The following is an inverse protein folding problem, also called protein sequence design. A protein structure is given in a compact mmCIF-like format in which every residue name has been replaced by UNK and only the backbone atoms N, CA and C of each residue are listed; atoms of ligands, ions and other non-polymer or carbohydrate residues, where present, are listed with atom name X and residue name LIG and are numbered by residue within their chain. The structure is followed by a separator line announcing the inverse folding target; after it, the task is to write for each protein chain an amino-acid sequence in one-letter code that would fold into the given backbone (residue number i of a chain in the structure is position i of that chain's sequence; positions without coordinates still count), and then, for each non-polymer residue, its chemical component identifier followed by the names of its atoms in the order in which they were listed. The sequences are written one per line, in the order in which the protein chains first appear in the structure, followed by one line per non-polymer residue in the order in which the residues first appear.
data_IF_323801991582
#
_entry.id   IF_323801991582
#
_cell.length_a   1.000
_cell.length_b   1.000
_cell.length_c   1.000
_cell.angle_alpha   90.00
_cell.angle_beta   90.00
_cell.angle_gamma   90.00
#
_symmetry.space_group_name_H-M   'P 1'
#
loop_
_entity.id
_entity.type
_entity.pdbx_description
1 polymer ?
#
# COMPACT_ATOMS: atom_id res chain seq x y z
N UNK A 1 10.54 20.10 -38.70
CA UNK A 1 9.33 19.35 -38.32
C UNK A 1 9.49 18.11 -37.46
N UNK A 2 9.04 18.22 -36.10
CA UNK A 2 9.67 17.12 -35.05
C UNK A 2 9.20 16.25 -35.63
N UNK A 3 9.79 14.86 -35.22
CA UNK A 3 10.01 13.70 -35.40
C UNK A 3 9.05 13.40 -33.97
N UNK A 4 8.17 13.38 -34.03
CA UNK A 4 7.26 12.24 -32.81
C UNK A 4 7.69 11.25 -32.61
N UNK A 5 8.26 10.55 -31.43
CA UNK A 5 8.95 9.85 -30.50
C UNK A 5 7.97 9.35 -30.10
N UNK A 6 7.01 8.49 -30.90
CA UNK A 6 6.10 7.79 -30.59
C UNK A 6 7.09 6.88 -28.67
N UNK A 7 6.09 7.01 -27.92
CA UNK A 7 6.43 6.27 -26.21
C UNK A 7 5.39 5.66 -26.36
N UNK A 8 6.40 3.87 -27.01
CA UNK A 8 5.29 2.78 -26.59
C UNK A 8 5.43 2.66 -25.14
N UNK A 9 4.58 3.09 -24.23
CA UNK A 9 3.88 2.75 -23.07
C UNK A 9 3.24 1.46 -23.52
N UNK A 10 4.16 0.15 -23.39
CA UNK A 10 4.08 -1.38 -23.02
C UNK A 10 2.60 -1.04 -21.95
N UNK A 11 1.75 -1.19 -22.44
CA UNK A 11 0.26 -1.31 -21.85
C UNK A 11 0.33 -3.10 -21.26
N UNK A 12 0.86 -3.37 -20.67
CA UNK A 12 0.43 -4.64 -19.73
C UNK A 12 -0.69 -4.84 -19.86
N UNK A 13 -1.84 -5.38 -20.79
CA UNK A 13 -2.50 -6.28 -21.25
C UNK A 13 -2.75 -7.33 -20.62
N UNK A 14 -2.11 -7.55 -18.82
CA UNK A 14 -2.64 -8.42 -18.72
C UNK A 14 -4.31 -8.64 -18.28
N UNK A 15 -4.52 -10.03 -18.74
CA UNK A 15 -5.88 -10.78 -18.16
C UNK A 15 -5.61 -11.45 -16.78
N UNK A 16 -5.46 -10.56 -16.02
CA UNK A 16 -5.30 -9.97 -14.14
C UNK A 16 -5.59 -11.55 -13.96
N UNK A 17 -4.77 -13.02 -14.02
CA UNK A 17 -4.20 -14.19 -13.07
C UNK A 17 -4.36 -13.90 -11.82
N UNK A 18 -3.51 -12.86 -11.33
CA UNK A 18 -3.26 -12.52 -10.25
C UNK A 18 -4.31 -11.49 -9.17
N UNK A 19 -4.30 -11.83 -8.14
CA UNK A 19 -5.13 -11.36 -7.25
C UNK A 19 -4.71 -10.73 -5.51
N UNK A 20 -3.26 -10.94 -5.64
CA UNK A 20 -2.94 -10.48 -4.82
C UNK A 20 -1.51 -9.54 -5.03
N UNK A 21 -1.08 -8.77 -4.35
CA UNK A 21 0.32 -7.82 -4.47
C UNK A 21 1.42 -8.28 -3.08
N UNK A 22 2.32 -7.80 -3.13
CA UNK A 22 3.71 -7.56 -2.41
C UNK A 22 4.50 -6.70 -2.77
N UNK A 23 4.02 -5.38 -1.92
CA UNK A 23 4.99 -4.07 -2.61
C UNK A 23 5.99 -3.40 -1.77
N UNK A 24 7.23 -4.14 -1.56
CA UNK A 24 8.32 -3.98 -1.04
C UNK A 24 9.24 -2.53 -0.63
N UNK A 25 9.22 -1.83 -0.20
CA UNK A 25 10.07 -0.63 0.23
C UNK A 25 11.07 -0.92 1.21
N UNK A 26 12.33 -0.02 0.86
CA UNK A 26 13.21 0.10 1.58
C UNK A 26 13.50 1.44 2.04
N UNK A 27 14.38 2.32 2.96
CA UNK A 27 14.51 4.17 2.86
C UNK A 27 15.54 4.38 2.06
N UNK A 28 15.04 4.57 1.00
CA UNK A 28 16.34 5.31 0.11
C UNK A 28 17.10 6.71 0.72
N UNK A 29 17.81 6.20 1.84
CA UNK A 29 19.33 7.10 2.78
C UNK A 29 20.04 7.11 2.03
N UNK A 30 20.63 6.62 0.58
CA UNK A 30 21.19 6.82 -0.43
C UNK A 30 21.36 7.16 -1.47
N UNK A 31 22.19 7.69 -1.98
CA UNK A 31 21.49 8.40 -3.69
C UNK A 31 22.19 6.53 -4.62
N UNK A 32 23.21 5.84 -4.24
CA UNK A 32 23.56 4.77 -4.81
C UNK A 32 23.67 3.76 -4.14
N UNK A 33 23.48 2.41 -4.54
CA UNK A 33 23.38 1.26 -3.41
C UNK A 33 23.11 -0.18 -4.02
N UNK A 34 23.79 -1.04 -3.40
CA UNK A 34 23.06 -2.23 -4.53
C UNK A 34 22.01 -3.29 -3.90
N UNK A 35 20.76 -3.13 -4.36
CA UNK A 35 19.92 -3.55 -4.46
C UNK A 35 20.48 -5.05 -4.29
N UNK A 36 20.02 -6.15 -3.32
CA UNK A 36 20.18 -7.62 -2.99
C UNK A 36 18.40 -8.12 -2.97
N UNK A 37 17.87 -9.02 -4.52
CA UNK A 37 16.65 -9.26 -3.85
C UNK A 37 16.81 -11.18 -3.68
N UNK A 38 16.46 -11.86 -2.99
CA UNK A 38 16.73 -13.05 -2.40
C UNK A 38 14.90 -13.93 -2.94
N UNK A 39 14.96 -14.91 -3.81
CA UNK A 39 14.01 -15.80 -3.84
C UNK A 39 14.45 -17.06 -2.69
N UNK A 40 12.96 -16.61 -2.33
CA UNK A 40 12.47 -18.05 -0.96
C UNK A 40 12.33 -19.58 -1.41
N UNK A 41 11.92 -19.48 -2.77
CA UNK A 41 11.64 -20.37 -3.25
C UNK A 41 12.43 -21.60 -4.13
N UNK A 42 11.60 -22.75 -4.48
CA UNK A 42 12.49 -23.91 -5.39
C UNK A 42 11.95 -23.45 -6.42
N UNK A 43 11.56 -22.54 -7.46
CA UNK A 43 10.93 -22.74 -8.89
C UNK A 43 12.03 -21.04 -8.53
N UNK A 44 11.56 -20.56 -10.07
CA UNK A 44 11.69 -19.39 -10.96
C UNK A 44 10.98 -18.44 -10.20
N UNK A 45 10.97 -17.52 -10.00
CA UNK A 45 10.37 -15.85 -9.26
C UNK A 45 10.42 -14.83 -10.08
N UNK A 46 9.20 -14.19 -10.69
CA UNK A 46 9.24 -13.17 -10.93
C UNK A 46 8.89 -12.04 -10.43
N UNK A 47 9.60 -11.09 -10.50
CA UNK A 47 9.21 -9.59 -9.50
C UNK A 47 9.85 -8.05 -10.51
N UNK A 48 9.27 -7.19 -9.77
CA UNK A 48 8.82 -6.39 -11.21
C UNK A 48 9.49 -4.74 -10.18
N UNK A 49 10.54 -4.68 -10.77
CA UNK A 49 11.08 -3.08 -10.45
C UNK A 49 10.61 -2.25 -10.91
N UNK A 50 9.65 -1.61 -10.06
CA UNK A 50 9.07 -0.30 -9.95
C UNK A 50 10.04 1.02 -9.47
N UNK A 51 9.76 1.67 -10.39
CA UNK A 51 10.61 3.39 -10.47
C UNK A 51 9.31 4.70 -10.15
N UNK A 52 9.38 5.24 -9.17
CA UNK A 52 8.46 6.60 -9.31
C UNK A 52 9.48 8.01 -9.36
N UNK A 53 8.91 8.75 -9.18
CA UNK A 53 8.92 9.96 -9.01
C UNK A 53 7.94 10.98 -8.45
N UNK A 54 7.23 11.57 -8.87
CA UNK A 54 5.87 11.98 -8.24
C UNK A 54 4.70 11.13 -8.65
N UNK A 55 4.91 10.75 -9.78
CA UNK A 55 4.08 9.25 -10.32
C UNK A 55 4.77 8.37 -10.79
N UNK A 56 3.90 6.73 -10.94
CA UNK A 56 4.85 5.61 -11.24
C UNK A 56 5.80 6.32 -12.77
N UNK A 57 6.53 5.68 -13.17
CA UNK A 57 7.52 6.14 -14.53
C UNK A 57 7.73 4.61 -15.35
N UNK A 58 8.15 3.87 -14.88
CA UNK A 58 8.53 2.40 -15.23
C UNK A 58 8.77 1.32 -14.17
N UNK A 59 8.69 -0.05 -15.08
CA UNK A 59 8.45 -1.21 -14.19
C UNK A 59 9.40 -2.48 -15.04
N UNK A 60 10.08 -2.66 -14.25
CA UNK A 60 11.39 -3.66 -15.20
C UNK A 60 11.08 -5.06 -14.72
N UNK A 61 10.81 -5.74 -14.99
CA UNK A 61 10.55 -7.66 -15.32
C UNK A 61 12.12 -8.16 -14.76
N UNK A 62 12.24 -8.50 -13.29
CA UNK A 62 13.32 -9.56 -13.09
C UNK A 62 12.83 -10.87 -12.86
N UNK A 63 14.00 -11.91 -13.16
CA UNK A 63 13.41 -13.03 -13.26
C UNK A 63 14.59 -13.39 -12.21
N UNK A 64 14.10 -14.28 -11.25
CA UNK A 64 15.14 -15.02 -9.87
C UNK A 64 14.85 -16.80 -10.01
N UNK A 65 16.35 -16.83 -9.81
CA UNK A 65 16.49 -18.37 -10.39
C UNK A 65 15.97 -19.01 -8.99
N UNK A 66 15.86 -20.43 -8.67
CA UNK A 66 15.18 -20.89 -7.59
C UNK A 66 16.22 -20.53 -6.28
N UNK A 67 15.55 -20.30 -5.64
CA UNK A 67 16.95 -19.86 -3.92
C UNK A 67 17.88 -18.86 -4.28
N UNK A 68 18.42 -18.18 -5.39
CA UNK A 68 18.85 -17.55 -5.91
C UNK A 68 18.99 -16.31 -5.28
N UNK A 69 20.41 -15.45 -5.70
CA UNK A 69 20.26 -13.91 -4.61
C UNK A 69 21.05 -13.32 -6.23
N UNK A 70 19.77 -12.15 -7.02
CA UNK A 70 20.05 -11.16 -7.87
C UNK A 70 20.44 -9.95 -7.02
N UNK A 71 21.58 -9.56 -8.02
CA UNK A 71 22.10 -8.05 -7.39
C UNK A 71 21.90 -7.05 -8.28
N UNK A 72 21.50 -5.84 -8.26
CA UNK A 72 21.60 -4.42 -8.86
C UNK A 72 22.11 -3.47 -8.38
N UNK A 73 23.02 -2.74 -9.62
CA UNK A 73 23.02 -1.40 -9.04
C UNK A 73 22.00 -0.27 -8.92
N UNK A 74 21.63 0.11 -7.83
CA UNK A 74 20.88 0.97 -7.93
C UNK A 74 21.41 2.77 -7.77
N UNK A 75 21.03 3.75 -8.64
CA UNK A 75 21.17 4.76 -8.89
C UNK A 75 19.84 6.07 -9.10
N UNK A 76 19.91 6.66 -7.81
CA UNK A 76 18.74 7.71 -7.94
C UNK A 76 19.39 8.99 -8.95
N UNK A 77 18.81 9.37 -9.49
CA UNK A 77 19.27 10.75 -10.57
C UNK A 77 18.70 12.07 -10.00
N UNK A 78 17.46 11.96 -9.12
CA UNK A 78 17.17 13.02 -8.49
C UNK A 78 16.58 12.72 -7.03
N UNK A 79 16.74 13.93 -5.65
CA UNK A 79 16.19 13.24 -4.90
C UNK A 79 14.39 13.25 -4.54
N UNK A 80 13.70 13.15 -5.67
CA UNK A 80 12.34 12.78 -5.66
C UNK A 80 12.23 11.55 -6.39
N UNK A 81 13.11 10.78 -6.81
CA UNK A 81 13.23 9.17 -7.45
C UNK A 81 13.16 8.27 -6.26
N UNK A 82 12.08 7.33 -6.89
CA UNK A 82 11.53 5.81 -5.90
C UNK A 82 11.97 5.12 -6.16
N UNK A 83 12.36 3.63 -6.07
CA UNK A 83 12.10 2.00 -6.26
C UNK A 83 11.54 1.68 -5.23
N UNK A 84 10.79 0.40 -5.86
CA UNK A 84 9.78 -0.92 -4.78
C UNK A 84 10.32 -1.61 -5.76
N UNK A 85 10.11 -3.07 -5.22
CA UNK A 85 9.97 -4.22 -5.73
C UNK A 85 8.42 -4.69 -5.34
N UNK A 86 7.78 -5.05 -6.63
CA UNK A 86 6.39 -5.56 -6.83
C UNK A 86 6.62 -7.39 -7.27
N UNK A 87 6.30 -7.70 -5.89
CA UNK A 87 5.87 -9.13 -6.26
C UNK A 87 4.63 -9.58 -6.49
N UNK A 88 3.67 -9.84 -7.32
CA UNK A 88 2.30 -10.41 -7.78
C UNK A 88 2.09 -12.23 -7.48
N UNK A 89 3.01 -12.72 -6.65
CA UNK A 89 2.60 -13.70 -6.32
C UNK A 89 2.16 -13.93 -4.71
N UNK A 90 2.14 -14.98 -4.10
CA UNK A 90 2.03 -14.82 -2.54
C UNK A 90 3.51 -14.08 -1.83
N UNK A 91 2.69 -13.51 -0.65
CA UNK A 91 3.76 -12.52 0.23
C UNK A 91 4.58 -13.48 0.76
N UNK A 92 5.80 -13.03 1.26
CA UNK A 92 6.77 -13.49 1.83
C UNK A 92 7.84 -14.54 0.97
N UNK A 93 7.48 -14.27 -0.48
CA UNK A 93 8.60 -14.95 -1.56
C UNK A 93 9.73 -14.62 -1.85
N UNK A 94 9.69 -13.16 -1.63
CA UNK A 94 11.42 -12.52 -1.69
C UNK A 94 11.71 -11.98 -0.29
N UNK A 95 13.01 -11.96 -0.37
CA UNK A 95 13.71 -10.68 0.63
C UNK A 95 14.27 -9.94 0.31
N UNK A 96 14.11 -8.77 0.37
CA UNK A 96 14.94 -7.18 -0.29
C UNK A 96 15.43 -6.70 0.64
N UNK A 97 16.66 -6.26 0.58
CA UNK A 97 17.62 -5.43 1.31
C UNK A 97 18.35 -4.15 0.27
N UNK A 98 18.59 -3.16 0.24
CA UNK A 98 19.44 -2.06 -0.37
C UNK A 98 20.67 -2.51 0.85
N UNK A 99 22.01 -2.20 -0.08
CA UNK A 99 22.88 -2.28 1.05
C UNK A 99 23.42 -0.66 0.58
N UNK A 100 24.39 -0.18 1.18
CA UNK A 100 24.93 0.98 0.58
C UNK A 100 26.03 1.85 1.77
N UNK A 101 27.01 2.31 1.65
CA UNK A 101 28.11 2.81 2.69
C UNK A 101 28.25 1.56 3.88
N UNK A 102 28.30 -0.08 3.87
CA UNK A 102 28.69 -1.23 4.75
C UNK A 102 27.14 -0.48 6.00
N UNK A 103 25.98 -0.35 5.78
CA UNK A 103 24.57 -0.24 5.90
C UNK A 103 23.89 -1.10 5.11
N UNK A 104 23.02 -1.53 5.96
CA UNK A 104 22.26 -3.04 5.20
C UNK A 104 20.44 -1.88 5.92
N UNK A 105 19.98 -1.76 4.61
CA UNK A 105 18.61 -1.20 4.52
C UNK A 105 17.22 -2.53 4.21
N UNK A 106 16.81 -3.05 5.01
CA UNK A 106 16.14 -4.49 4.57
C UNK A 106 14.31 -3.57 4.04
N UNK A 107 13.70 -4.44 3.15
CA UNK A 107 12.63 -3.87 2.71
C UNK A 107 11.82 -4.60 3.46
N UNK A 108 10.62 -3.83 3.64
CA UNK A 108 9.30 -4.15 3.82
C UNK A 108 8.29 -3.95 3.35
N UNK A 109 6.70 -4.93 3.43
CA UNK A 109 5.52 -4.69 3.23
C UNK A 109 4.57 -3.56 3.42
N UNK A 110 5.37 -2.93 4.66
CA UNK A 110 4.35 -1.93 5.33
C UNK A 110 4.43 -0.56 5.23
N UNK A 111 3.27 -0.09 4.44
CA UNK A 111 2.77 1.17 3.65
C UNK A 111 2.09 1.77 4.69
N UNK A 112 1.95 2.03 5.89
CA UNK A 112 1.25 2.41 7.03
C UNK A 112 0.58 2.06 7.80
N UNK A 113 -0.66 2.67 8.05
CA UNK A 113 -1.27 2.18 9.91
C UNK A 113 -0.50 3.50 10.35
N UNK A 114 -0.74 2.88 11.70
CA UNK A 114 -0.22 3.13 12.76
C UNK A 114 1.11 2.24 13.21
N UNK A 115 2.20 2.95 12.97
CA UNK A 115 3.38 2.55 13.48
C UNK A 115 4.42 2.65 14.23
N UNK A 116 4.73 1.81 15.45
CA UNK A 116 5.47 1.82 16.58
C UNK A 116 6.59 1.70 16.37
N UNK A 117 7.62 1.97 16.92
CA UNK A 117 9.34 1.68 17.26
C UNK A 117 9.57 1.87 18.51
N UNK A 118 10.11 1.22 19.15
CA UNK A 118 11.13 1.19 20.71
C UNK A 118 12.40 2.12 20.68
N UNK A 119 12.33 3.09 21.42
CA UNK A 119 13.14 3.83 21.67
C UNK A 119 14.90 3.27 21.93
N UNK A 120 15.02 1.70 21.96
CA UNK A 120 16.37 0.94 21.96
C UNK A 120 17.13 0.67 20.38
N UNK A 121 15.64 0.79 19.81
CA UNK A 121 15.74 0.64 18.75
C UNK A 121 16.58 1.84 17.85
N UNK A 122 16.28 3.11 18.08
CA UNK A 122 16.57 4.15 17.61
C UNK A 122 17.88 4.25 18.13
N UNK A 123 19.04 3.85 17.87
CA UNK A 123 20.48 4.37 18.29
C UNK A 123 20.95 5.56 18.00
N UNK A 124 20.63 5.98 17.04
CA UNK A 124 21.01 7.42 16.14
C UNK A 124 19.26 8.25 15.60
N UNK A 125 18.24 7.97 16.30
CA UNK A 125 17.14 7.90 16.52
C UNK A 125 16.42 8.79 15.53
N UNK A 126 16.60 8.31 14.23
CA UNK A 126 16.42 8.96 12.96
C UNK A 126 14.98 7.96 11.99
N UNK A 127 14.16 8.99 12.39
CA UNK A 127 12.54 8.28 12.22
C UNK A 127 12.76 8.96 10.66
N UNK A 128 12.79 8.28 9.33
CA UNK A 128 12.71 8.04 7.82
C UNK A 128 11.12 8.22 7.53
N UNK A 129 10.04 8.70 7.50
CA UNK A 129 9.29 8.67 6.76
C UNK A 129 9.44 8.98 5.08
N UNK A 130 8.50 8.48 4.38
CA UNK A 130 7.56 8.71 2.80
C UNK A 130 6.59 8.91 2.80
N UNK A 131 5.97 10.01 2.20
CA UNK A 131 4.83 10.56 2.11
C UNK A 131 3.88 9.65 0.43
N UNK A 132 3.64 8.08 0.57
CA UNK A 132 3.21 7.81 -0.53
C UNK A 132 2.23 7.86 -1.33
N UNK A 133 1.47 9.16 -0.98
CA UNK A 133 -0.09 9.38 -1.28
C UNK A 133 0.41 10.99 -2.69
N UNK A 134 0.42 10.76 -3.32
CA UNK A 134 -0.04 11.74 -4.77
C UNK A 134 -0.25 13.01 -3.94
N UNK A 135 -1.21 12.94 -3.19
CA UNK A 135 -1.46 14.49 -2.62
C UNK A 135 -0.68 14.43 -0.97
N UNK A 136 -0.86 15.71 -0.60
CA UNK A 136 -0.43 16.22 0.69
C UNK A 136 -0.67 15.23 1.65
N UNK A 137 -0.20 14.58 2.19
CA UNK A 137 -0.24 13.72 3.76
C UNK A 137 -0.07 14.62 5.04
N UNK A 138 -0.45 14.53 5.84
CA UNK A 138 -0.34 15.13 7.34
C UNK A 138 0.02 13.72 8.63
N UNK A 139 1.40 13.81 9.00
CA UNK A 139 1.72 12.71 9.49
C UNK A 139 2.19 13.47 11.17
N UNK A 140 1.55 12.62 11.93
CA UNK A 140 1.54 12.88 13.36
C UNK A 140 2.83 11.31 14.24
N UNK A 141 3.48 12.37 14.79
CA UNK A 141 4.55 11.51 15.75
C UNK A 141 4.37 11.73 16.90
N UNK A 142 4.12 10.77 17.51
CA UNK A 142 3.68 10.62 19.21
C UNK A 142 4.87 9.68 19.83
N UNK A 143 4.91 10.56 20.58
CA UNK A 143 6.12 10.23 21.64
C UNK A 143 5.38 9.48 22.84
N UNK A 144 5.60 8.08 23.07
CA UNK A 144 4.69 7.62 24.18
C UNK A 144 5.76 6.29 25.68
N UNK A 145 5.26 6.85 26.59
CA UNK A 145 6.13 6.38 27.71
C UNK A 145 5.87 5.05 27.38
N UNK A 146 6.45 3.98 28.54
CA UNK A 146 6.39 3.12 28.79
C UNK A 146 4.97 2.29 29.09
N UNK A 147 4.07 3.03 29.51
CA UNK A 147 2.16 2.43 29.19
C UNK A 147 1.70 2.61 27.92
N UNK A 148 2.54 3.00 27.28
CA UNK A 148 1.98 3.95 26.15
C UNK A 148 1.04 5.12 26.12
N UNK A 149 0.76 5.79 26.98
CA UNK A 149 0.63 6.96 26.84
C UNK A 149 1.09 8.04 26.20
N UNK A 150 0.54 9.07 25.64
CA UNK A 150 1.30 9.99 24.81
C UNK A 150 2.04 11.20 25.74
N UNK A 151 3.28 11.54 25.74
CA UNK A 151 4.21 12.34 26.43
C UNK A 151 3.83 13.90 25.28
N UNK A 152 3.96 13.74 24.09
CA UNK A 152 4.42 14.75 23.29
C UNK A 152 4.02 14.62 22.08
N UNK A 153 2.84 15.43 20.99
CA UNK A 153 3.44 15.00 19.82
C UNK A 153 3.91 16.18 18.63
N UNK A 154 3.88 15.58 17.52
CA UNK A 154 4.79 16.45 16.65
C UNK A 154 3.52 16.08 15.28
N UNK A 155 3.58 17.27 14.65
CA UNK A 155 2.37 17.34 13.46
C UNK A 155 3.90 17.55 12.30
N UNK A 156 3.66 17.16 11.48
CA UNK A 156 4.67 17.25 10.09
C UNK A 156 3.58 17.41 8.31
N UNK A 157 3.46 18.16 7.76
CA UNK A 157 2.83 18.03 6.22
C UNK A 157 3.50 17.77 5.16
N UNK A 158 3.54 16.71 4.65
CA UNK A 158 4.52 16.31 3.85
C UNK A 158 3.58 16.60 2.16
N UNK A 159 4.34 17.01 1.07
CA UNK A 159 4.17 17.17 0.06
C UNK A 159 4.34 15.71 -0.69
N UNK A 160 3.25 15.54 -1.74
CA UNK A 160 3.19 14.25 -2.67
C UNK A 160 4.92 13.82 -3.01
N UNK A 161 5.11 12.43 -2.32
CA UNK A 161 5.99 11.62 -2.53
C UNK A 161 7.23 12.60 -1.70
N UNK A 162 7.02 13.21 -0.50
CA UNK A 162 8.44 13.63 -0.19
C UNK A 162 8.66 12.91 0.96
N UNK A 163 9.92 12.84 0.89
CA UNK A 163 10.54 11.85 1.84
C UNK A 163 11.15 13.05 3.23
N UNK A 164 10.94 12.54 4.50
CA UNK A 164 11.32 13.29 5.58
C UNK A 164 11.99 12.65 6.62
N UNK A 165 13.29 12.96 7.26
CA UNK A 165 14.08 12.44 8.87
C UNK A 165 13.40 13.28 9.76
N UNK A 166 12.60 12.76 11.06
CA UNK A 166 12.66 13.31 11.72
C UNK A 166 13.46 12.68 13.09
N UNK A 167 14.50 13.58 13.72
CA UNK A 167 15.71 13.31 14.36
C UNK A 167 14.82 13.30 15.77
N UNK A 168 14.52 12.43 16.83
CA UNK A 168 14.01 12.36 18.26
C UNK A 168 15.27 12.36 18.86
N UNK A 169 14.55 12.91 19.89
CA UNK A 169 15.19 13.47 20.96
C UNK A 169 15.41 12.33 21.95
N UNK A 170 16.96 11.66 21.77
CA UNK A 170 17.40 10.47 22.62
C UNK A 170 17.69 10.97 23.91
N UNK A 171 17.98 12.21 24.28
CA UNK A 171 18.75 12.63 25.64
C UNK A 171 17.37 12.48 26.82
N UNK A 172 15.51 12.82 25.93
CA UNK A 172 14.67 12.56 26.42
C UNK A 172 14.43 11.28 27.47
N UNK A 173 14.80 11.23 28.26
CA UNK A 173 14.24 9.98 29.06
C UNK A 173 13.18 9.63 29.33
N UNK A 174 11.87 10.16 29.53
CA UNK A 174 10.40 10.17 29.82
C UNK A 174 9.51 9.11 29.00
N UNK A 175 10.09 8.82 27.54
CA UNK A 175 9.09 8.21 26.44
C UNK A 175 10.40 6.91 26.34
N UNK A 176 9.53 5.69 25.57
CA UNK A 176 10.06 4.36 25.41
C UNK A 176 9.81 3.85 23.86
N UNK A 177 8.70 4.96 23.33
CA UNK A 177 7.74 4.72 21.80
C UNK A 177 7.57 6.01 20.75
N UNK A 178 8.26 5.56 19.65
CA UNK A 178 8.00 6.68 18.92
C UNK A 178 6.75 5.61 17.78
N UNK A 179 4.98 6.77 17.96
CA UNK A 179 4.26 6.39 16.75
C UNK A 179 4.47 7.37 16.18
N UNK A 180 4.01 6.83 14.68
CA UNK A 180 3.83 7.24 13.73
C UNK A 180 2.57 7.07 12.92
N UNK A 181 1.94 7.75 12.47
CA UNK A 181 0.47 8.04 11.90
C UNK A 181 0.12 8.92 10.98
N UNK A 182 -0.44 8.37 9.84
CA UNK A 182 -1.08 9.92 8.74
C UNK A 182 -2.13 9.16 8.23
N UNK A 183 -2.76 10.53 7.63
CA UNK A 183 -4.32 10.10 7.10
C UNK A 183 -4.17 9.31 5.87
N UNK A 184 -3.43 9.67 4.98
CA UNK A 184 -2.97 9.06 3.95
C UNK A 184 -2.12 7.57 3.86
N UNK A 185 -1.44 6.97 3.11
CA UNK A 185 -0.62 6.03 2.67
C UNK A 185 0.86 6.28 2.84
N UNK A 186 1.65 5.77 3.29
CA UNK A 186 3.30 6.16 3.87
C UNK A 186 3.94 4.78 3.88
N UNK A 187 5.17 5.19 4.02
CA UNK A 187 6.34 4.06 4.42
C UNK A 187 6.84 5.07 5.95
N UNK A 188 7.14 4.21 6.07
CA UNK A 188 8.26 4.35 8.08
C UNK A 188 9.51 3.35 7.97
N UNK A 189 10.30 4.09 8.26
CA UNK A 189 11.84 3.49 8.87
C UNK A 189 12.26 3.91 10.18
N UNK A 190 12.84 2.88 11.30
CA UNK A 190 13.72 3.60 11.82
C UNK A 190 15.47 3.88 11.39
N UNK A 191 16.10 4.73 11.42
CA UNK A 191 17.74 4.26 10.81
C UNK A 191 18.63 4.47 11.62
N UNK A 192 19.19 3.87 11.51
CA UNK A 192 20.79 3.39 12.87
C UNK A 192 21.76 3.19 12.58
N UNK A 193 22.74 3.29 12.95
CA UNK A 193 24.12 2.83 12.80
C UNK A 193 24.63 1.54 11.66
N UNK A 194 23.41 1.00 11.47
CA UNK A 194 23.53 -0.94 11.00
C UNK A 194 22.82 -0.49 9.63
N UNK A 195 21.94 0.25 9.70
CA UNK A 195 21.07 0.97 8.54
C UNK A 195 19.61 0.93 9.14
N UNK A 196 18.67 0.41 8.55
CA UNK A 196 17.31 0.26 9.04
C UNK A 196 16.62 -0.30 9.55
N UNK A 197 15.60 -0.26 10.26
CA UNK A 197 14.19 -1.75 11.07
C UNK A 197 13.52 -1.18 10.43
N UNK A 198 12.35 -2.10 10.97
CA UNK A 198 10.88 -2.10 10.69
C UNK A 198 10.18 -1.67 11.57
N UNK A 199 8.81 -0.90 11.66
CA UNK A 199 7.93 -1.60 13.02
C UNK A 199 7.97 -2.38 13.64
N UNK A 200 8.05 -2.69 15.37
CA UNK A 200 8.24 -3.28 16.32
C UNK A 200 6.33 -4.06 16.45
N UNK A 201 5.75 -2.49 16.31
CA UNK A 201 3.88 -3.02 16.87
C UNK A 201 3.49 -1.95 15.60
N UNK A 202 2.64 -2.69 14.78
CA UNK A 202 1.75 -1.92 13.55
C UNK A 202 -0.04 -2.60 14.02
N UNK A 203 -0.67 -1.31 14.23
CA UNK A 203 -2.46 -1.59 14.22
C UNK A 203 -3.05 -0.53 12.85
N UNK A 204 -4.40 -1.18 12.69
CA UNK A 204 -4.99 -0.15 11.83
C UNK A 204 -5.12 0.93 12.17
N UNK A 205 -5.27 1.83 10.95
CA UNK A 205 -5.90 3.30 11.21
C UNK A 205 -6.97 2.96 11.24
N UNK A 206 -7.05 3.85 12.75
CA UNK A 206 -9.22 4.26 12.56
C UNK A 206 -9.25 5.29 11.76
N UNK A 207 -10.54 4.91 11.20
CA UNK A 207 -11.32 6.03 10.71
C UNK A 207 -12.75 6.62 11.07
N UNK A 208 -13.61 7.28 10.62
CA UNK A 208 -15.01 8.02 10.66
C UNK A 208 -15.46 7.10 9.48
N UNK A 209 -16.56 6.80 10.16
CA UNK A 209 -17.75 5.42 9.25
C UNK A 209 -19.20 6.84 9.12
N UNK A 210 -19.93 6.01 8.06
CA UNK A 210 -21.38 6.66 8.22
C UNK A 210 -22.30 5.42 8.28
N UNK A 211 -22.86 5.50 9.64
CA UNK A 211 -24.15 4.19 10.31
C UNK A 211 -24.77 4.05 9.53
N UNK A 212 -25.26 4.91 8.46
CA UNK A 212 -26.73 5.32 7.71
C UNK A 212 -25.81 4.01 5.88
N UNK A 213 -25.24 4.24 5.63
CA UNK A 213 -24.52 3.20 4.69
C UNK A 213 -23.88 2.12 4.98
N UNK A 214 -24.11 0.90 4.08
CA UNK A 214 -23.53 -0.27 3.91
C UNK A 214 -22.18 -0.38 3.49
N UNK A 215 -21.63 -1.22 3.79
CA UNK A 215 -20.25 -1.65 4.16
C UNK A 215 -19.79 -3.04 3.39
N UNK A 216 -19.19 -3.31 2.15
CA UNK A 216 -19.23 -4.58 1.55
C UNK A 216 -17.73 -4.51 1.03
N UNK A 217 -17.16 -5.88 2.13
CA UNK A 217 -15.60 -6.42 1.35
C UNK A 217 -15.74 -6.75 0.04
N UNK A 218 -15.32 -6.39 -1.02
CA UNK A 218 -14.84 -6.78 -2.55
C UNK A 218 -13.53 -7.50 -2.50
N UNK A 219 -13.28 -8.77 -2.19
CA UNK A 219 -12.08 -9.53 -2.72
C UNK A 219 -12.34 -10.63 -3.76
N UNK A 220 -10.92 -11.33 -4.13
CA UNK A 220 -10.99 -12.46 -4.84
C UNK A 220 -12.30 -13.72 -4.52
N UNK A 221 -12.56 -14.18 -5.55
CA UNK A 221 -13.04 -15.74 -5.85
C UNK A 221 -12.36 -17.17 -4.96
N UNK A 222 -11.01 -16.61 -4.65
CA UNK A 222 -9.95 -17.53 -4.18
C UNK A 222 -9.80 -17.27 -3.23
N UNK A 223 -9.32 -17.78 -2.72
CA UNK A 223 -8.97 -17.90 -1.28
C UNK A 223 -7.64 -16.68 -0.94
N UNK A 224 -7.47 -15.32 -0.55
CA UNK A 224 -6.51 -14.74 -0.11
C UNK A 224 -6.03 -13.73 -1.30
N UNK A 225 -5.41 -13.09 -1.60
CA UNK A 225 -5.40 -11.71 -2.52
C UNK A 225 -5.56 -10.55 -1.37
N UNK A 226 -5.41 -9.02 -2.05
CA UNK A 226 -6.24 -7.97 -1.83
C UNK A 226 -7.23 -7.50 -1.87
N UNK A 227 -8.13 -6.75 -0.94
CA UNK A 227 -9.38 -6.74 -1.15
C UNK A 227 -9.52 -5.03 -1.13
N UNK A 228 -10.97 -4.99 -0.91
CA UNK A 228 -11.35 -3.26 -0.62
C UNK A 228 -12.43 -3.02 -0.49
N UNK A 229 -13.18 -2.06 0.28
CA UNK A 229 -14.32 -1.79 0.69
C UNK A 229 -15.27 -0.63 -0.28
N UNK A 230 -16.56 -1.05 -0.20
CA UNK A 230 -17.01 -0.53 -1.30
C UNK A 230 -18.53 0.47 0.09
N UNK A 231 -18.41 1.32 -0.09
CA UNK A 231 -19.90 1.99 0.35
C UNK A 231 -20.97 2.24 -0.41
N UNK A 232 -22.19 1.45 0.23
CA UNK A 232 -23.22 1.51 -0.63
C UNK A 232 -23.96 2.37 0.30
N UNK A 233 -24.80 3.22 -0.52
CA UNK A 233 -26.37 3.56 0.11
C UNK A 233 -27.78 3.39 -1.08
N UNK A 234 -27.48 3.12 -2.08
CA UNK A 234 -28.98 2.97 -3.05
C UNK A 234 -29.36 1.76 -2.76
N UNK A 235 -30.40 1.42 -2.08
CA UNK A 235 -31.02 0.48 -1.66
C UNK A 235 -30.99 -1.17 -2.12
N UNK A 236 -31.38 -0.67 -3.51
CA UNK A 236 -31.42 -1.86 -4.51
C UNK A 236 -29.82 -2.42 -4.77
N UNK A 237 -28.62 -1.76 -4.64
CA UNK A 237 -27.65 -2.33 -4.64
C UNK A 237 -27.03 -2.58 -3.50
N UNK A 238 -27.78 -2.21 -2.57
CA UNK A 238 -27.62 -3.15 -0.98
C UNK A 238 -28.27 -4.82 -1.13
N UNK A 239 -29.33 -4.22 -1.91
CA UNK A 239 -30.24 -5.84 -2.05
C UNK A 239 -29.64 -6.63 -2.52
N UNK A 240 -28.67 -6.17 -3.84
CA UNK A 240 -27.84 -7.10 -4.58
C UNK A 240 -26.72 -7.96 -4.12
N UNK A 241 -26.17 -6.56 -3.35
CA UNK A 241 -24.66 -7.13 -2.71
C UNK A 241 -25.18 -7.77 -1.54
N UNK A 242 -26.16 -7.75 -0.50
CA UNK A 242 -26.54 -8.82 0.07
C UNK A 242 -26.77 -9.88 -0.36
N UNK A 243 -27.68 -10.22 -1.88
CA UNK A 243 -27.72 -11.60 -2.22
C UNK A 243 -26.58 -12.27 -2.82
N UNK A 244 -25.50 -11.75 -3.41
CA UNK A 244 -24.39 -12.34 -3.60
C UNK A 244 -23.35 -12.67 -2.04
N UNK A 245 -23.95 -11.84 -1.48
CA UNK A 245 -22.77 -12.35 0.09
C UNK A 245 -23.69 -13.80 0.70
N UNK A 246 -24.92 -14.04 0.18
CA UNK A 246 -25.66 -15.35 0.57
C UNK A 246 -25.30 -15.60 -0.66
N UNK A 247 -25.57 -15.63 -1.66
CA UNK A 247 -24.75 -16.71 -2.85
C UNK A 247 -23.66 -16.40 -3.69
N UNK A 248 -22.75 -16.88 -2.95
CA UNK A 248 -21.31 -16.62 -3.11
C UNK A 248 -20.66 -17.12 -4.56
N UNK A 249 -21.64 -17.81 -5.12
CA UNK A 249 -21.14 -18.62 -6.52
C UNK A 249 -21.93 -17.93 -7.58
N UNK A 250 -22.36 -16.38 -7.45
CA UNK A 250 -23.04 -15.35 -8.22
C UNK A 250 -22.22 -15.06 -8.84
N UNK A 251 -21.63 -14.39 -10.32
CA UNK A 251 -20.52 -14.58 -10.98
C UNK A 251 -21.04 -12.70 -11.20
N UNK A 252 -21.66 -12.49 -10.26
CA UNK A 252 -21.69 -11.01 -10.83
C UNK A 252 -20.64 -9.99 -10.27
N UNK A 253 -19.80 -9.49 -11.15
CA UNK A 253 -18.76 -8.30 -11.34
C UNK A 253 -19.50 -6.97 -10.49
N UNK A 254 -18.69 -6.28 -9.24
CA UNK A 254 -18.71 -5.07 -9.35
C UNK A 254 -18.68 -3.89 -10.18
N UNK A 255 -19.03 -3.48 -10.44
CA UNK A 255 -18.95 -1.90 -11.51
C UNK A 255 -19.61 -0.64 -10.91
N UNK A 256 -18.04 0.16 -10.67
CA UNK A 256 -18.21 1.25 -9.41
C UNK A 256 -17.47 2.67 -9.92
N UNK A 257 -17.52 3.84 -10.08
CA UNK A 257 -16.62 4.76 -10.17
C UNK A 257 -15.88 4.91 -9.01
N UNK A 258 -14.60 5.26 -9.37
CA UNK A 258 -13.32 5.31 -8.78
C UNK A 258 -13.05 7.05 -8.30
N UNK A 259 -12.70 7.46 -7.07
CA UNK A 259 -12.19 8.55 -7.01
C UNK A 259 -10.86 8.55 -6.26
N UNK A 260 -9.75 9.18 -6.45
CA UNK A 260 -9.09 9.82 -5.14
C UNK A 260 -9.04 9.80 -4.51
N UNK A 261 -8.24 9.31 -3.12
CA UNK A 261 -8.40 9.57 -1.86
C UNK A 261 -8.86 7.91 -1.19
N UNK A 262 -8.62 7.66 0.00
CA UNK A 262 -9.30 6.48 0.79
C UNK A 262 -10.95 6.82 1.09
N UNK A 263 -11.35 8.22 0.59
CA UNK A 263 -12.62 8.31 1.97
C UNK A 263 -12.51 8.07 3.37
N UNK A 264 -11.95 7.71 3.87
CA UNK A 264 -11.66 7.16 5.30
C UNK A 264 -12.21 5.90 5.58
N UNK A 265 -12.48 5.56 4.63
CA UNK A 265 -12.41 3.97 4.83
C UNK A 265 -12.34 2.74 3.60
N UNK A 266 -11.74 2.60 2.62
CA UNK A 266 -11.13 1.73 1.58
C UNK A 266 -9.84 1.68 1.93
N UNK A 267 -9.41 0.46 2.79
CA UNK A 267 -8.79 -0.40 3.00
C UNK A 267 -8.82 -1.75 2.46
N UNK A 268 -7.47 -2.09 2.03
CA UNK A 268 -7.37 -4.10 2.17
C UNK A 268 -7.95 -4.52 3.92
N UNK A 269 -8.90 -5.11 3.72
CA UNK A 269 -9.68 -5.86 4.45
C UNK A 269 -8.66 -7.26 4.98
N UNK A 270 -7.81 -8.18 3.81
CA UNK A 270 -7.28 -8.90 4.03
C UNK A 270 -5.59 -8.63 4.56
N UNK A 271 -5.51 -7.61 4.61
CA UNK A 271 -4.08 -7.21 5.58
C UNK A 271 -4.46 -5.84 6.23
N UNK A 272 -5.23 -5.73 7.59
CA UNK A 272 -6.09 -4.46 8.18
C UNK A 272 -4.77 -3.47 8.44
N UNK A 273 -3.97 -4.22 8.72
CA UNK A 273 -2.67 -3.43 9.85
C UNK A 273 -1.83 -2.29 8.18
N UNK A 274 -2.24 -2.57 7.25
CA UNK A 274 -1.81 -1.78 6.01
C UNK A 274 -2.46 -0.62 6.04
N UNK A 275 -2.11 0.42 5.74
CA UNK A 275 -2.67 1.97 5.25
C UNK A 275 -3.91 2.17 4.64
N UNK A 276 -4.85 2.33 4.62
CA UNK A 276 -6.30 2.48 3.38
C UNK A 276 -5.59 2.68 1.95
N UNK A 277 -5.91 2.59 1.13
CA UNK A 277 -5.81 2.83 -0.34
C UNK A 277 -5.78 4.23 -0.61
N UNK A 278 -5.23 4.63 -1.48
CA UNK A 278 -5.07 6.29 -2.11
C UNK A 278 -6.04 6.30 -3.16
N UNK A 279 -7.36 5.24 -2.91
CA UNK A 279 -8.39 5.90 -4.01
C UNK A 279 -9.24 5.21 -3.36
N UNK A 280 -10.66 5.09 -3.78
CA UNK A 280 -11.86 4.47 -3.32
C UNK A 280 -13.34 4.34 -4.26
N UNK A 281 -13.83 3.72 -3.94
CA UNK A 281 -15.35 3.76 -4.56
C UNK A 281 -16.22 4.59 -4.27
N UNK A 282 -16.64 5.84 -5.67
CA UNK A 282 -17.42 7.07 -5.18
C UNK A 282 -18.93 6.27 -5.50
N UNK A 283 -19.10 5.69 -6.14
CA UNK A 283 -20.45 5.08 -6.61
C UNK A 283 -20.28 3.66 -7.10
N UNK A 284 -21.04 2.71 -6.37
CA UNK A 284 -21.15 1.40 -7.44
C UNK A 284 -22.74 1.79 -8.14
N UNK A 285 -22.62 1.53 -9.37
CA UNK A 285 -23.22 1.57 -10.92
C UNK A 285 -24.16 0.63 -10.95
N UNK A 286 -23.48 -0.93 -10.98
CA UNK A 286 -24.51 -2.09 -11.33
C UNK A 286 -23.15 -3.19 -10.92
N UNK A 287 -24.15 -4.18 -11.08
CA UNK A 287 -23.72 -5.90 -10.60
C UNK A 287 -23.94 -6.55 -12.26
N UNK A 288 -23.18 -7.12 -13.00
CA UNK A 288 -23.20 -7.78 -14.16
C UNK A 288 -21.89 -8.89 -14.21
N UNK A 289 -22.50 -9.83 -15.44
CA UNK A 289 -21.73 -10.79 -15.01
C UNK A 289 -20.36 -11.07 -16.46
N UNK A 290 -20.70 -9.45 -17.39
CA UNK A 290 -19.24 -8.96 -17.84
C UNK A 290 -18.90 -8.34 -17.94
N UNK A 291 -17.71 -7.49 -18.16
CA UNK A 291 -17.12 -6.31 -18.07
C UNK A 291 -15.76 -6.44 -19.42
N UNK A 292 -16.16 -4.89 -19.17
CA UNK A 292 -14.83 -4.46 -20.61
C UNK A 292 -12.99 -4.51 -19.82
N UNK A 293 -12.44 -5.17 -20.96
CA UNK A 293 -10.91 -5.16 -20.56
C UNK A 293 -9.88 -3.86 -19.70
N UNK A 294 -10.90 -2.77 -20.20
CA UNK A 294 -10.30 -1.39 -19.97
C UNK A 294 -10.69 -1.12 -18.38
N UNK A 295 -11.67 -1.60 -17.51
CA UNK A 295 -11.75 -1.77 -16.06
C UNK A 295 -11.44 -2.54 -15.51
N UNK A 296 -10.50 -3.42 -15.77
CA UNK A 296 -10.18 -4.71 -15.13
C UNK A 296 -9.25 -4.59 -14.63
N UNK A 297 -9.03 -5.55 -13.83
CA UNK A 297 -7.56 -5.10 -12.66
C UNK A 297 -7.42 -5.45 -11.47
N UNK A 298 -6.83 -5.61 -10.72
CA UNK A 298 -6.26 -5.36 -9.11
C UNK A 298 -6.20 -4.22 -8.61
N UNK A 299 -6.86 -4.05 -7.18
CA UNK A 299 -6.50 -3.28 -6.09
C UNK A 299 -5.16 -2.82 -6.60
N UNK A 300 -4.01 -3.17 -6.59
CA UNK A 300 -2.61 -2.84 -6.68
C UNK A 300 -2.49 -2.04 -7.95
N UNK A 301 -2.82 -2.61 -8.74
CA UNK A 301 -2.55 -2.23 -10.55
C UNK A 301 -3.37 -0.38 -10.16
N UNK A 302 -3.87 -0.50 -9.93
CA UNK A 302 -5.35 0.68 -9.18
C UNK A 302 -4.23 1.92 -8.78
N UNK A 303 -4.45 1.42 -7.34
CA UNK A 303 -3.10 1.84 -6.02
C UNK A 303 -1.79 2.71 -6.92
N UNK A 304 -1.01 1.91 -7.92
CA UNK A 304 0.16 2.16 -8.85
C UNK A 304 -0.60 3.59 -9.27
N UNK A 305 -1.24 3.63 -10.22
CA UNK A 305 -1.50 4.23 -10.95
C UNK A 305 -3.07 5.20 -10.85
N UNK A 306 -3.48 5.82 -9.45
CA UNK A 306 -4.27 5.63 -9.30
C UNK A 306 -4.81 7.26 -10.30
N UNK A 307 -3.50 8.29 -10.06
CA UNK A 307 -3.90 9.92 -11.22
C UNK A 307 -4.52 9.34 -12.80
N UNK A 308 -3.80 8.23 -13.37
CA UNK A 308 -4.01 8.07 -14.46
C UNK A 308 -5.63 7.30 -14.57
N UNK A 309 -5.51 5.89 -13.66
CA UNK A 309 -7.03 5.24 -13.62
C UNK A 309 -7.95 5.74 -13.34
N UNK A 310 -8.00 7.05 -12.68
CA UNK A 310 -9.22 8.06 -12.04
C UNK A 310 -10.09 8.87 -13.35
N UNK A 311 -8.98 8.92 -14.30
CA UNK A 311 -9.32 9.86 -15.29
C UNK A 311 -9.48 9.07 -16.19
N UNK A 312 -8.72 7.59 -16.52
CA UNK A 312 -8.99 7.12 -17.69
C UNK A 312 -8.42 5.26 -17.10
N UNK A 313 -9.94 4.51 -16.88
CA UNK A 313 -11.03 4.33 -17.37
C UNK A 313 -12.29 5.52 -16.64
N UNK A 314 -11.31 5.81 -15.40
CA UNK A 314 -12.47 6.30 -14.48
C UNK A 314 -13.40 5.40 -13.47
N UNK A 315 -13.37 4.04 -13.60
CA UNK A 315 -14.06 2.81 -13.28
C UNK A 315 -13.50 1.61 -12.82
N UNK A 316 -14.21 0.38 -11.82
CA UNK A 316 -13.69 -0.68 -11.67
C UNK A 316 -14.82 -1.63 -12.76
N UNK A 317 -14.07 -2.57 -12.72
CA UNK A 317 -15.07 -4.41 -13.15
C UNK A 317 -13.79 -5.33 -12.87
N UNK A 318 -13.55 -5.30 -12.05
CA UNK A 318 -12.38 -6.69 -11.51
C UNK A 318 -12.78 -7.70 -11.45
N UNK A 319 -12.54 -8.74 -12.66
CA UNK A 319 -13.08 -9.97 -13.12
C UNK A 319 -13.31 -11.29 -11.87
N UNK A 320 -12.01 -10.98 -11.54
CA UNK A 320 -11.74 -11.92 -10.02
C UNK A 320 -12.35 -11.71 -9.07
N UNK A 321 -13.07 -10.45 -8.41
CA UNK A 321 -13.58 -9.85 -7.77
C UNK A 321 -14.80 -9.76 -7.33
N UNK A 322 -15.69 -10.33 -6.27
CA UNK A 322 -17.08 -10.17 -5.39
C UNK A 322 -17.10 -9.88 -4.66
N UNK A 323 -18.15 -9.23 -3.84
CA UNK A 323 -18.73 -8.94 -2.79
C UNK A 323 -18.56 -9.97 -1.92
N UNK A 324 -18.25 -10.22 -1.02
CA UNK A 324 -17.68 -11.46 -0.15
C UNK A 324 -18.25 -11.34 1.30
N UNK A 325 -18.77 -10.20 2.01
CA UNK A 325 -18.87 -10.09 3.41
C UNK A 325 -19.77 -8.65 3.59
N UNK A 326 -20.86 -8.52 4.21
CA UNK A 326 -21.36 -6.98 5.05
C UNK A 326 -20.43 -6.78 6.03
N UNK A 327 -20.28 -5.63 6.61
CA UNK A 327 -19.43 -5.09 7.50
C UNK A 327 -20.36 -3.92 8.43
N UNK A 328 -20.14 -3.98 9.65
CA UNK A 328 -20.93 -3.36 10.64
C UNK A 328 -20.05 -1.46 10.59
N UNK A 329 -20.41 -0.51 10.54
CA UNK A 329 -19.61 0.64 10.96
C UNK A 329 -18.41 0.66 11.74
N UNK A 330 -18.68 -0.23 12.89
CA UNK A 330 -17.32 -0.06 13.95
C UNK A 330 -16.50 -1.43 13.16
N UNK A 331 -16.60 -2.15 12.72
CA UNK A 331 -15.38 -2.86 12.17
C UNK A 331 -14.68 -2.10 11.14
N UNK A 332 -15.43 -1.07 9.88
CA UNK A 332 -15.26 -0.40 8.94
C UNK A 332 -14.16 0.69 9.99
N UNK A 333 -14.80 1.32 10.72
CA UNK A 333 -14.00 2.45 11.60
C UNK A 333 -12.83 1.46 12.79
N UNK A 334 -12.72 0.57 13.04
CA UNK A 334 -11.47 0.02 13.88
C UNK A 334 -10.78 -0.64 12.86
N UNK A 335 -11.18 -1.00 11.48
CA UNK A 335 -10.22 -2.11 11.15
C UNK A 335 -9.93 -3.49 11.51
N UNK A 336 -11.00 -3.78 12.73
CA UNK A 336 -11.00 -4.92 13.47
C UNK A 336 -12.16 -5.68 13.16
N UNK A 337 -12.32 -7.36 13.29
CA UNK A 337 -13.52 -7.81 13.69
C UNK A 337 -14.07 -7.88 14.58
N UNK A 338 -15.44 -7.06 15.29
CA UNK A 338 -16.20 -7.23 16.13
C UNK A 338 -16.84 -8.36 16.12
N UNK A 339 -16.55 -9.63 17.02
CA UNK A 339 -17.10 -10.85 17.40
C UNK A 339 -18.25 -10.25 18.76
#
# INVERSE_FOLDING_TARGET
MNKLKAVFILGLLFVSIFTEAEVLRWPQACDTGQLEIKNLQNTDLRVWLQKFRSSFVSESEINIKPLGLMKINLKTTSPDERYSILNLNAPGLVEVQLICSKKIYPAHHFEGGILTYRKSDLAEAQMWVENLYSGTNQFTFEFLNRKFETIRTVNVTLKPMAKYIYKAPVRMTAWAYLRVSASQRYAGFNLNSAGAEGPFLINPQASKTDVKAAYFVVAPNQVGGDSYIVKITNSDMILRAREQVAHPNLEQIVFAKVQKGASGFNRNWSKREKSFWSWSVSEVTNFADIGSTSCNGIPQSLEDRVDSWVKQPGQICFWSYRIKEELTADEVASGMKIQ
#
